data_IF_245845798834
#
_entry.id   IF_245845798834
#
_cell.length_a   1.000
_cell.length_b   1.000
_cell.length_c   1.000
_cell.angle_alpha   90.00
_cell.angle_beta   90.00
_cell.angle_gamma   90.00
#
_symmetry.space_group_name_H-M   'P 1'
#
loop_
_entity.id
_entity.type
_entity.pdbx_description
1 polymer ?
#
# COMPACT_ATOMS: atom_id res chain seq x y z
N UNK A 1 8.12 -5.73 -11.10
CA UNK A 1 9.46 -5.35 -10.98
C UNK A 1 9.31 -4.42 -10.09
N UNK A 2 10.39 -4.51 -8.96
CA UNK A 2 10.77 -2.93 -8.37
C UNK A 2 12.20 -2.73 -8.37
N UNK A 3 12.53 -1.51 -8.46
CA UNK A 3 14.03 -1.06 -8.28
C UNK A 3 14.32 0.05 -7.87
N UNK A 4 14.78 -0.05 -6.65
CA UNK A 4 15.48 1.14 -5.83
C UNK A 4 16.60 1.45 -5.76
N UNK A 5 17.46 3.01 -6.16
CA UNK A 5 18.57 3.28 -6.19
C UNK A 5 18.69 3.78 -5.30
N UNK A 6 19.69 3.74 -3.96
CA UNK A 6 20.36 4.84 -3.42
C UNK A 6 19.06 5.99 -2.23
N UNK A 7 18.46 5.11 -2.26
CA UNK A 7 17.04 5.68 -1.32
C UNK A 7 17.49 6.09 -0.04
N UNK A 8 17.59 7.62 0.57
CA UNK A 8 17.81 7.98 1.98
C UNK A 8 16.86 8.23 1.98
N UNK A 9 16.46 8.41 3.66
CA UNK A 9 15.05 8.66 4.25
C UNK A 9 15.78 9.06 5.70
N UNK A 10 15.63 10.95 6.48
CA UNK A 10 15.60 11.19 7.58
C UNK A 10 14.63 12.17 8.16
N UNK A 11 14.73 11.77 9.70
CA UNK A 11 13.65 12.32 10.14
C UNK A 11 13.98 13.02 10.99
N UNK A 12 14.26 15.07 11.25
CA UNK A 12 15.05 15.27 11.68
C UNK A 12 16.43 15.40 11.54
N UNK A 13 17.51 14.92 12.81
CA UNK A 13 18.61 14.85 12.72
C UNK A 13 18.59 13.18 12.31
N UNK A 14 17.82 12.44 12.83
CA UNK A 14 17.99 11.31 12.47
C UNK A 14 17.55 10.51 10.83
N UNK A 15 19.11 10.31 10.62
CA UNK A 15 18.83 9.68 9.12
C UNK A 15 18.23 7.69 9.12
N UNK A 16 17.42 7.25 9.13
CA UNK A 16 17.12 6.07 8.85
C UNK A 16 17.22 5.21 7.96
N UNK A 17 17.49 6.06 6.70
CA UNK A 17 17.72 5.19 5.54
C UNK A 17 18.80 5.57 4.64
N UNK A 18 19.85 5.22 4.53
CA UNK A 18 21.25 5.63 4.04
C UNK A 18 22.07 5.10 2.78
N UNK A 19 21.08 5.20 2.16
CA UNK A 19 21.82 5.13 0.38
C UNK A 19 20.96 3.29 0.29
N UNK A 20 19.80 2.99 0.31
CA UNK A 20 18.82 1.61 -0.03
C UNK A 20 19.19 1.46 -1.54
N UNK A 21 19.57 0.13 -1.68
CA UNK A 21 19.46 -0.46 -3.44
C UNK A 21 19.16 -1.70 -3.04
N UNK A 22 17.84 -1.72 -4.27
CA UNK A 22 17.48 -3.20 -4.19
C UNK A 22 16.44 -3.22 -5.51
N UNK A 23 16.80 -4.28 -5.33
CA UNK A 23 15.81 -5.01 -7.32
C UNK A 23 14.98 -6.82 -6.88
N UNK A 24 13.79 -6.50 -7.35
CA UNK A 24 12.71 -7.27 -6.98
C UNK A 24 12.50 -7.24 -8.28
N UNK A 25 12.79 -9.09 -8.83
CA UNK A 25 11.72 -8.96 -9.90
C UNK A 25 10.20 -9.39 -10.15
N UNK A 26 9.69 -10.07 -10.86
CA UNK A 26 8.53 -9.83 -11.07
C UNK A 26 8.24 -11.48 -10.56
N UNK A 27 7.27 -11.91 -9.56
CA UNK A 27 7.32 -12.96 -9.30
C UNK A 27 8.27 -13.43 -8.12
N UNK A 28 9.10 -12.71 -7.85
CA UNK A 28 10.00 -12.73 -6.70
C UNK A 28 8.93 -12.63 -5.19
N UNK A 29 8.94 -12.73 -4.01
CA UNK A 29 8.75 -13.07 -2.62
C UNK A 29 10.11 -12.71 -2.02
N UNK A 30 10.14 -11.43 -1.48
CA UNK A 30 11.39 -10.71 -0.52
C UNK A 30 11.07 -10.58 0.43
N UNK A 31 11.97 -10.59 2.01
CA UNK A 31 11.91 -10.41 3.01
C UNK A 31 13.00 -9.48 3.12
N UNK A 32 12.28 -8.48 4.09
CA UNK A 32 13.02 -7.35 4.80
C UNK A 32 13.41 -7.56 6.57
N UNK A 33 14.68 -7.96 6.79
CA UNK A 33 14.95 -8.03 8.21
C UNK A 33 15.97 -7.30 8.35
N UNK A 34 15.56 -7.11 9.81
CA UNK A 34 16.66 -6.02 11.00
C UNK A 34 15.94 -5.73 12.14
N UNK A 35 16.60 -5.26 13.24
CA UNK A 35 16.47 -4.94 14.52
C UNK A 35 14.92 -3.63 14.25
N UNK A 36 14.80 -3.64 15.30
CA UNK A 36 13.48 -2.70 15.51
C UNK A 36 14.00 -1.08 15.53
N UNK A 37 13.12 -0.42 14.79
CA UNK A 37 13.67 1.20 14.41
C UNK A 37 14.62 0.95 13.27
N UNK A 38 14.90 0.24 12.58
CA UNK A 38 16.29 -0.10 11.48
C UNK A 38 15.90 0.30 9.99
N UNK A 39 14.54 0.54 9.65
CA UNK A 39 13.93 2.13 8.56
C UNK A 39 12.62 0.84 7.93
N UNK A 40 12.80 -0.23 8.32
CA UNK A 40 12.04 -1.61 7.34
C UNK A 40 10.84 -1.07 7.05
N UNK A 41 9.57 -0.80 7.87
CA UNK A 41 8.53 0.43 7.47
C UNK A 41 8.47 1.23 6.85
N UNK A 42 9.80 1.98 7.00
CA UNK A 42 9.40 3.28 6.39
C UNK A 42 10.43 2.77 4.37
N UNK A 43 11.05 1.95 4.41
CA UNK A 43 11.39 1.52 3.07
C UNK A 43 10.37 1.05 2.46
N UNK A 44 9.43 0.43 3.10
CA UNK A 44 7.97 -0.43 2.85
C UNK A 44 6.84 0.73 2.37
N UNK A 45 6.77 1.90 3.39
CA UNK A 45 6.23 2.86 2.91
C UNK A 45 6.34 3.89 1.57
N UNK A 46 7.62 4.10 1.26
CA UNK A 46 8.18 4.44 0.33
C UNK A 46 8.24 3.88 -1.07
N UNK A 47 8.72 2.41 -0.88
CA UNK A 47 7.98 1.74 -2.04
C UNK A 47 6.69 1.13 -2.50
N UNK A 48 5.61 1.41 -1.39
CA UNK A 48 4.18 1.74 -1.34
C UNK A 48 3.88 2.87 -1.57
N UNK A 49 5.01 4.18 -2.09
CA UNK A 49 4.19 5.21 -2.10
C UNK A 49 3.32 5.82 -1.59
N UNK A 50 3.47 5.62 -0.36
CA UNK A 50 2.93 6.11 0.99
C UNK A 50 3.75 7.30 1.60
N UNK A 51 5.13 7.13 1.22
CA UNK A 51 6.09 8.57 2.14
C UNK A 51 7.02 8.47 0.56
N UNK A 52 7.46 9.66 0.57
CA UNK A 52 8.64 9.69 -0.50
C UNK A 52 10.06 9.38 0.40
N UNK A 53 11.02 9.29 -0.54
CA UNK A 53 13.03 9.39 -0.09
C UNK A 53 12.77 10.80 -0.21
N UNK A 54 14.44 11.29 0.84
CA UNK A 54 14.77 12.59 0.56
C UNK A 54 16.18 12.48 -0.69
N UNK A 55 16.09 11.72 -0.85
CA UNK A 55 16.72 11.38 -2.54
C UNK A 55 17.20 9.71 -3.30
N UNK A 56 17.18 9.54 -4.10
CA UNK A 56 17.03 8.30 -4.59
C UNK A 56 15.91 8.05 -5.76
N UNK A 57 15.70 6.81 -6.40
CA UNK A 57 15.02 6.76 -7.00
C UNK A 57 13.99 5.11 -6.74
N UNK A 58 12.64 5.10 -7.32
CA UNK A 58 12.20 4.34 -6.79
C UNK A 58 11.02 4.00 -8.52
N UNK A 59 11.60 3.23 -8.86
CA UNK A 59 10.97 2.64 -10.21
C UNK A 59 9.80 0.93 -10.07
N UNK A 60 8.85 1.59 -10.01
CA UNK A 60 8.15 0.37 -10.34
C UNK A 60 7.14 -0.14 -11.35
N UNK A 61 7.34 -1.04 -12.15
CA UNK A 61 6.81 -1.70 -13.16
C UNK A 61 7.37 -0.74 -14.43
N UNK A 62 8.54 -0.56 -13.99
CA UNK A 62 8.66 0.53 -15.31
C UNK A 62 8.33 2.19 -15.26
N UNK A 63 7.43 2.73 -13.94
CA UNK A 63 7.26 3.76 -13.57
C UNK A 63 8.00 4.40 -12.51
N UNK A 64 8.94 5.42 -13.03
CA UNK A 64 9.30 6.25 -11.60
C UNK A 64 8.52 7.05 -10.76
N UNK A 65 7.90 6.68 -9.48
CA UNK A 65 7.36 6.86 -8.44
C UNK A 65 7.43 8.30 -7.89
N UNK A 66 8.83 8.71 -7.74
CA UNK A 66 8.42 10.23 -7.80
C UNK A 66 8.13 11.11 -8.35
N UNK A 67 8.38 11.39 -9.75
CA UNK A 67 7.89 11.74 -10.59
C UNK A 67 5.68 12.24 -10.75
N UNK A 68 4.90 11.36 -10.13
CA UNK A 68 3.80 11.39 -9.95
C UNK A 68 3.75 12.39 -8.45
N UNK A 69 2.35 12.64 -8.73
CA UNK A 69 1.72 13.28 -7.56
C UNK A 69 0.15 13.01 -7.86
N UNK A 70 -0.46 13.67 -6.69
CA UNK A 70 -1.47 14.06 -6.67
C UNK A 70 -2.55 12.84 -7.03
N UNK A 71 -3.37 13.22 -7.82
CA UNK A 71 -4.70 11.80 -8.76
C UNK A 71 -3.76 11.01 -9.09
N UNK A 72 -2.57 11.29 -9.79
CA UNK A 72 -1.87 10.05 -10.55
C UNK A 72 -1.17 9.27 -10.16
N UNK A 73 -0.71 9.92 -8.74
CA UNK A 73 0.21 8.87 -7.60
C UNK A 73 -0.78 8.21 -6.83
N UNK A 74 -2.11 8.66 -6.74
CA UNK A 74 -3.64 8.19 -5.76
C UNK A 74 -3.80 6.88 -6.82
N UNK A 75 -4.02 7.00 -7.98
CA UNK A 75 -4.50 5.88 -9.21
C UNK A 75 -3.61 5.10 -9.37
N UNK A 76 -2.14 5.31 -9.25
CA UNK A 76 -1.20 4.34 -9.67
C UNK A 76 -0.75 3.36 -8.21
N UNK A 77 -1.18 4.12 -7.13
CA UNK A 77 -1.08 3.43 -5.83
C UNK A 77 -2.27 1.91 -5.72
N UNK A 78 -3.10 2.66 -6.12
CA UNK A 78 -4.81 1.96 -6.46
C UNK A 78 -4.29 0.67 -7.07
N UNK A 79 -3.82 0.98 -7.92
CA UNK A 79 -3.54 0.27 -9.85
C UNK A 79 -2.73 -1.02 -8.81
N UNK A 80 -1.64 -0.78 -8.65
CA UNK A 80 -0.07 -1.38 -8.55
C UNK A 80 0.13 -2.11 -7.35
N UNK A 81 -0.32 -1.61 -6.22
CA UNK A 81 -0.22 -1.54 -4.75
C UNK A 81 -0.94 -1.84 -3.63
N UNK A 82 -1.06 -3.16 -3.35
CA UNK A 82 -1.25 -3.43 -2.39
C UNK A 82 -0.89 -3.99 -0.73
N UNK A 83 -1.24 -3.20 0.43
CA UNK A 83 -0.84 -2.82 1.63
C UNK A 83 -1.29 -4.30 2.25
N UNK A 84 -0.63 -4.91 3.22
CA UNK A 84 -1.19 -5.44 4.84
C UNK A 84 -0.22 -4.76 5.98
N UNK A 85 -0.87 -4.04 6.54
CA UNK A 85 -0.46 -2.87 8.04
C UNK A 85 -0.24 -3.52 9.10
N UNK A 86 0.49 -3.80 10.05
CA UNK A 86 0.35 -4.10 11.22
C UNK A 86 -0.77 -4.04 12.43
N UNK A 87 -1.29 -2.88 12.17
CA UNK A 87 -2.71 -2.50 12.56
C UNK A 87 -3.35 -2.22 11.30
N UNK A 88 -4.82 -2.72 11.16
CA UNK A 88 -5.83 -2.34 10.75
C UNK A 88 -5.89 -0.92 10.21
N UNK A 89 -6.38 -0.59 8.82
CA UNK A 89 -6.74 0.67 8.78
C UNK A 89 -8.13 1.15 8.54
N UNK A 90 -8.62 0.23 9.29
CA UNK A 90 -10.51 0.15 8.52
C UNK A 90 -11.27 1.79 9.46
N UNK A 91 -11.93 2.17 8.40
CA UNK A 91 -12.91 3.37 8.65
C UNK A 91 -13.81 3.25 9.54
N UNK A 92 -13.93 2.94 11.04
CA UNK A 92 -15.02 2.85 12.11
C UNK A 92 -16.15 2.99 11.67
N UNK A 93 -16.52 4.36 11.02
CA UNK A 93 -17.98 4.84 10.25
C UNK A 93 -18.34 4.06 9.60
N UNK A 94 -17.85 3.07 8.65
CA UNK A 94 -18.39 2.16 7.87
C UNK A 94 -18.41 0.47 7.91
N UNK A 95 -19.01 -0.15 7.55
CA UNK A 95 -19.38 -1.78 7.57
C UNK A 95 -17.53 -2.55 6.82
N UNK A 96 -18.10 -4.11 7.27
CA UNK A 96 -16.67 -4.19 6.91
C UNK A 96 -16.71 -4.65 5.29
N UNK A 97 -17.94 -4.73 4.18
CA UNK A 97 -18.34 -4.37 2.95
C UNK A 97 -18.36 -3.18 2.19
N UNK A 98 -18.41 -2.12 3.32
CA UNK A 98 -18.21 -0.87 2.72
C UNK A 98 -16.76 -0.28 2.47
N UNK A 99 -15.53 -0.55 3.59
CA UNK A 99 -14.33 -0.86 3.89
C UNK A 99 -13.82 -1.64 2.46
N UNK A 100 -14.23 -2.28 2.35
CA UNK A 100 -13.67 -3.55 1.05
C UNK A 100 -13.94 -2.54 -0.52
N UNK A 101 -15.12 -2.08 -0.36
CA UNK A 101 -15.88 -1.53 -1.89
C UNK A 101 -14.54 -0.17 -1.89
N UNK A 102 -14.09 0.20 -0.70
CA UNK A 102 -13.63 1.61 -1.02
C UNK A 102 -12.48 1.38 -2.15
N UNK A 103 -11.62 0.55 -2.50
CA UNK A 103 -10.55 1.14 -3.34
C UNK A 103 -11.04 0.53 -5.09
N UNK A 104 -12.25 -0.01 -5.19
CA UNK A 104 -13.34 -0.15 -6.02
C UNK A 104 -13.40 1.35 -6.18
N UNK A 105 -14.09 2.00 -5.43
CA UNK A 105 -14.88 3.27 -5.48
C UNK A 105 -13.54 4.57 -6.14
N UNK A 106 -12.21 4.17 -5.64
CA UNK A 106 -11.19 5.26 -6.03
C UNK A 106 -10.76 4.75 -6.97
N UNK A 107 -10.92 3.33 -7.82
CA UNK A 107 -10.61 2.95 -9.36
C UNK A 107 -11.87 3.23 -10.40
N UNK A 108 -12.85 4.09 -9.44
CA UNK A 108 -14.21 4.57 -10.79
C UNK A 108 -15.22 3.34 -10.94
N UNK A 109 -14.90 2.24 -10.37
CA UNK A 109 -15.77 1.39 -10.29
C UNK A 109 -17.25 1.39 -9.94
N UNK A 110 -18.50 1.68 -10.58
CA UNK A 110 -19.91 1.51 -9.56
C UNK A 110 -20.02 0.88 -8.51
N UNK A 111 -20.89 1.00 -8.13
CA UNK A 111 -21.78 0.78 -6.47
C UNK A 111 -22.02 -0.59 -6.76
N UNK A 112 -22.83 -1.00 -7.88
CA UNK A 112 -23.32 -2.73 -8.07
C UNK A 112 -21.82 -3.46 -8.21
N UNK A 113 -21.09 -2.87 -9.25
CA UNK A 113 -19.72 -3.71 -9.44
C UNK A 113 -18.91 -3.54 -7.86
N UNK A 114 -18.68 -2.65 -7.35
CA UNK A 114 -18.05 -2.45 -6.11
C UNK A 114 -18.27 -3.46 -5.00
N UNK A 115 -19.77 -3.47 -5.03
CA UNK A 115 -20.50 -4.91 -4.06
C UNK A 115 -20.28 -5.83 -4.28
N UNK A 116 -20.38 -6.62 -5.48
CA UNK A 116 -20.10 -7.32 -5.95
C UNK A 116 -18.96 -8.56 -5.85
N UNK A 117 -18.37 -7.46 -6.08
CA UNK A 117 -16.46 -7.97 -5.96
C UNK A 117 -16.21 -8.26 -4.66
N UNK A 118 -16.92 -7.00 -3.63
CA UNK A 118 -16.67 -7.16 -1.94
C UNK A 118 -17.36 -8.53 -1.35
N UNK A 119 -18.44 -9.07 -1.52
CA UNK A 119 -19.53 -9.86 -1.59
C UNK A 119 -18.18 -10.62 -1.89
N UNK A 120 -18.05 -11.13 -3.36
CA UNK A 120 -16.96 -12.44 -3.69
C UNK A 120 -15.50 -12.92 -2.72
N UNK A 121 -14.99 -11.14 -2.14
CA UNK A 121 -13.44 -11.40 -1.39
C UNK A 121 -13.95 -11.34 -0.11
N UNK A 122 -15.12 -11.11 0.59
CA UNK A 122 -15.34 -11.80 1.63
C UNK A 122 -15.96 -12.83 2.01
N UNK A 123 -16.17 -13.36 0.85
CA UNK A 123 -17.11 -15.04 0.71
C UNK A 123 -16.01 -15.94 0.57
N UNK A 124 -14.74 -15.59 0.01
CA UNK A 124 -13.48 -16.14 -0.57
C UNK A 124 -12.82 -16.13 0.98
N UNK A 125 -12.90 -15.18 1.74
CA UNK A 125 -12.05 -15.05 3.59
C UNK A 125 -12.95 -15.54 4.43
N UNK A 126 -14.38 -16.55 4.12
CA UNK A 126 -14.79 -17.38 4.93
C UNK A 126 -15.74 -15.54 5.99
N UNK A 127 -16.19 -14.49 5.50
CA UNK A 127 -16.42 -13.66 6.12
C UNK A 127 -17.57 -12.89 5.63
N UNK A 128 -18.35 -13.88 4.64
CA UNK A 128 -19.59 -13.65 4.29
C UNK A 128 -20.72 -13.29 5.20
N UNK A 129 -20.64 -13.87 6.17
CA UNK A 129 -22.11 -13.22 7.89
C UNK A 129 -21.64 -12.33 8.60
N UNK A 130 -20.17 -11.43 8.02
CA UNK A 130 -19.64 -10.60 9.06
C UNK A 130 -19.91 -8.76 7.94
N UNK A 131 -20.08 -9.44 6.77
CA UNK A 131 -20.55 -8.12 5.92
C UNK A 131 -21.18 -6.17 6.55
N UNK A 132 -21.92 -6.72 7.05
CA UNK A 132 -22.63 -5.67 7.86
C UNK A 132 -22.20 -5.26 8.86
N UNK A 133 -20.76 -5.82 9.79
CA UNK A 133 -20.43 -5.56 11.19
C UNK A 133 -19.44 -3.91 10.78
N UNK A 134 -20.09 -3.31 11.74
CA UNK A 134 -19.13 -1.86 11.82
C UNK A 134 -18.00 -1.93 13.60
N UNK A 135 -16.90 -1.30 13.29
CA UNK A 135 -16.07 -0.85 14.48
C UNK A 135 -16.78 -0.61 15.47
N UNK A 136 -18.33 0.26 15.28
CA UNK A 136 -18.41 0.81 16.23
C UNK A 136 -19.99 -0.55 17.27
N UNK A 137 -20.11 -1.30 17.06
CA UNK A 137 -20.79 -2.49 17.62
C UNK A 137 -19.82 -3.31 17.79
#
# INVERSE_FOLDING_TARGET
MIDIKGITKSFGSLQVLKGIDLHINKGEVVSIVGPSGAGKTTLLQIIGTLDKPDSGSVVVDGVETQQLSGHKLSEFRNRHVGFVFQFHQLLPEFTAIENVMIPAFIAGKSTSEARKRAEELLDFMGLADRRAISQRT
#
